data_IF_639606286706
#
_entry.id   IF_639606286706
#
_cell.length_a   1.000
_cell.length_b   1.000
_cell.length_c   1.000
_cell.angle_alpha   90.00
_cell.angle_beta   90.00
_cell.angle_gamma   90.00
#
_symmetry.space_group_name_H-M   'P 1'
#
loop_
_entity.id
_entity.type
_entity.pdbx_description
1 polymer ?
#
# COMPACT_ATOMS: atom_id res chain seq x y z
N UNK A 1 0.13 -24.37 12.90
CA UNK A 1 -0.08 -25.57 12.06
C UNK A 1 -0.93 -25.17 11.02
N UNK A 2 0.08 -24.42 9.04
CA UNK A 2 -0.59 -24.38 8.30
C UNK A 2 -1.68 -25.15 7.73
N UNK A 3 -2.38 -24.80 7.62
CA UNK A 3 -3.62 -25.61 7.17
C UNK A 3 -3.46 -26.32 5.54
N UNK A 4 -2.99 -27.17 5.21
CA UNK A 4 -3.05 -28.34 4.21
C UNK A 4 -3.48 -28.13 2.90
N UNK A 5 -3.63 -26.79 2.74
CA UNK A 5 -3.59 -26.28 0.52
C UNK A 5 -2.62 -25.61 0.33
N UNK A 6 -1.54 -25.37 0.44
CA UNK A 6 -0.78 -23.95 -0.01
C UNK A 6 0.75 -24.87 -0.03
N UNK A 7 0.91 -25.22 -1.92
CA UNK A 7 2.05 -25.83 -2.21
C UNK A 7 3.59 -24.52 -2.41
N UNK A 8 3.79 -24.50 -1.26
CA UNK A 8 5.43 -23.89 -1.30
C UNK A 8 6.50 -24.40 -1.40
N UNK A 9 7.27 -23.79 -2.70
CA UNK A 9 8.66 -24.56 -2.59
C UNK A 9 9.73 -24.06 -2.76
N UNK A 10 11.32 -24.51 -2.01
CA UNK A 10 12.04 -23.56 -1.79
C UNK A 10 12.80 -23.02 -3.04
N UNK A 11 13.06 -21.97 -2.88
CA UNK A 11 14.03 -21.37 -4.64
C UNK A 11 15.33 -21.96 -4.14
N UNK A 12 16.55 -21.51 -5.01
CA UNK A 12 17.68 -21.66 -4.81
C UNK A 12 18.12 -20.66 -4.04
N UNK A 13 17.31 -19.20 -3.59
CA UNK A 13 17.49 -18.18 -2.74
C UNK A 13 17.03 -18.29 -0.93
N UNK A 14 17.91 -18.65 -0.42
CA UNK A 14 17.57 -18.88 0.56
C UNK A 14 16.69 -17.70 1.42
N UNK A 15 15.08 -18.67 1.86
CA UNK A 15 14.45 -17.65 2.41
C UNK A 15 12.89 -17.71 1.20
N UNK A 16 13.22 -17.44 0.06
CA UNK A 16 12.37 -17.14 -0.99
C UNK A 16 12.11 -18.49 -1.74
N UNK A 17 10.44 -18.88 -1.72
CA UNK A 17 9.70 -19.79 -2.60
C UNK A 17 8.94 -19.32 -3.33
N UNK A 18 8.48 -20.46 -4.18
CA UNK A 18 7.83 -20.26 -5.48
C UNK A 18 6.18 -20.57 -4.83
N UNK A 19 5.17 -19.34 -4.92
CA UNK A 19 3.77 -19.35 -4.39
C UNK A 19 2.74 -19.62 -5.06
N UNK A 20 1.87 -20.69 -5.18
CA UNK A 20 0.67 -20.27 -6.14
C UNK A 20 0.13 -19.09 -5.98
N UNK A 21 0.19 -18.41 -7.22
CA UNK A 21 -0.47 -16.64 -6.89
C UNK A 21 -2.07 -16.73 -6.64
N UNK A 22 -2.68 -17.81 -6.90
CA UNK A 22 -4.09 -17.99 -6.41
C UNK A 22 -4.67 -17.91 -4.72
N UNK A 23 -3.41 -18.06 -4.03
CA UNK A 23 -3.44 -18.51 -2.51
C UNK A 23 -3.43 -17.20 -2.03
N UNK A 24 -2.12 -16.12 -2.93
CA UNK A 24 -1.83 -14.55 -2.56
C UNK A 24 -3.52 -13.65 -1.63
N UNK A 25 -3.33 -12.88 -0.95
CA UNK A 25 -4.41 -12.22 -0.94
C UNK A 25 -3.68 -10.82 -0.84
N UNK A 26 -4.71 -9.94 -1.67
CA UNK A 26 -4.07 -8.32 -1.73
C UNK A 26 -4.72 -7.26 -0.48
N UNK A 27 -3.73 -6.55 -0.38
CA UNK A 27 -4.73 -5.30 0.72
C UNK A 27 -4.41 -4.12 0.01
N UNK A 28 -4.36 -3.76 -1.06
CA UNK A 28 -4.20 -2.92 -1.43
C UNK A 28 -4.65 -2.66 -3.00
N UNK A 29 -5.32 -1.79 -3.43
CA UNK A 29 -5.82 -1.76 -4.91
C UNK A 29 -4.25 -1.12 -6.00
N UNK A 30 -4.38 -1.84 -7.22
CA UNK A 30 -3.24 -1.56 -8.08
C UNK A 30 -3.41 -0.13 -8.50
N UNK A 31 -2.66 1.02 -9.15
CA UNK A 31 -2.60 2.02 -10.09
C UNK A 31 -2.59 1.17 -11.32
N UNK A 32 -3.46 1.53 -12.03
CA UNK A 32 -3.60 1.24 -13.45
C UNK A 32 -2.05 1.67 -14.49
N UNK A 33 -2.22 2.78 -14.33
CA UNK A 33 -1.35 3.33 -15.46
C UNK A 33 0.53 2.59 -14.76
N UNK A 34 0.84 2.47 -13.74
CA UNK A 34 1.83 1.88 -12.88
C UNK A 34 2.01 0.21 -13.27
N UNK A 35 0.91 0.17 -13.25
CA UNK A 35 0.57 -1.80 -13.97
C UNK A 35 1.31 -1.78 -14.97
N UNK A 36 0.24 -1.44 -16.04
CA UNK A 36 0.75 -1.05 -17.21
C UNK A 36 2.90 -1.41 -17.81
N UNK A 37 3.03 -0.03 -16.98
CA UNK A 37 4.91 0.45 -17.17
C UNK A 37 5.57 -0.93 -16.51
N UNK A 38 4.89 -1.25 -15.37
CA UNK A 38 5.77 -2.34 -14.86
C UNK A 38 5.60 -3.62 -15.52
N UNK A 39 4.46 -4.28 -16.28
CA UNK A 39 4.37 -5.39 -16.84
C UNK A 39 4.79 -5.46 -18.66
N UNK A 40 5.38 -3.95 -19.00
CA UNK A 40 6.20 -4.14 -20.07
C UNK A 40 7.79 -4.70 -19.82
N UNK A 41 7.80 -3.61 -18.83
CA UNK A 41 9.34 -3.93 -18.15
C UNK A 41 9.58 -5.48 -17.64
N UNK A 42 8.94 -6.09 -16.99
CA UNK A 42 9.11 -7.14 -16.41
C UNK A 42 8.65 -8.41 -17.51
N UNK A 43 7.82 -8.65 -18.94
CA UNK A 43 7.53 -8.83 -19.71
C UNK A 43 9.00 -8.65 -20.72
N UNK A 44 9.74 -7.75 -20.84
CA UNK A 44 10.47 -7.21 -21.58
C UNK A 44 12.29 -7.84 -21.34
N UNK A 45 12.39 -7.59 -20.05
CA UNK A 45 12.78 -8.08 -19.23
C UNK A 45 13.30 -9.93 -19.46
N UNK A 46 12.17 -10.50 -19.14
CA UNK A 46 11.77 -11.93 -19.60
C UNK A 46 12.60 -12.94 -18.38
N UNK A 47 12.65 -11.50 -16.78
CA UNK A 47 12.76 -12.31 -15.48
C UNK A 47 12.39 -11.46 -14.81
N UNK A 48 11.71 -11.59 -13.28
CA UNK A 48 11.14 -11.28 -12.49
C UNK A 48 12.33 -11.00 -11.50
N UNK A 49 12.62 -9.76 -11.45
CA UNK A 49 14.02 -9.39 -10.44
C UNK A 49 13.92 -9.55 -8.98
N UNK A 50 12.37 -9.42 -8.49
CA UNK A 50 12.33 -9.53 -7.32
C UNK A 50 11.00 -10.06 -6.65
N UNK A 51 11.38 -11.11 -5.62
CA UNK A 51 10.28 -11.00 -4.37
C UNK A 51 9.11 -10.44 -4.70
N UNK A 52 7.74 -10.91 -4.07
CA UNK A 52 6.93 -10.42 -3.23
C UNK A 52 7.08 -10.54 -2.15
N UNK A 53 6.27 -10.08 -1.46
CA UNK A 53 6.65 -9.70 0.05
C UNK A 53 5.10 -10.55 0.85
N UNK A 54 5.39 -11.32 1.54
CA UNK A 54 4.08 -12.27 1.59
C UNK A 54 4.30 -12.80 3.84
N UNK A 55 3.40 -12.26 4.25
CA UNK A 55 3.03 -12.91 5.30
C UNK A 55 2.35 -14.00 5.42
N UNK A 56 2.93 -15.59 6.02
CA UNK A 56 3.37 -16.76 6.16
C UNK A 56 2.13 -17.34 6.50
N UNK A 57 1.41 -16.61 7.26
CA UNK A 57 -0.01 -17.07 7.90
C UNK A 57 -1.00 -16.71 7.64
N UNK A 58 -1.52 -15.68 7.26
CA UNK A 58 -2.15 -15.17 6.40
C UNK A 58 -2.53 -15.24 4.99
N UNK A 59 -1.31 -15.39 4.08
CA UNK A 59 -0.82 -15.14 2.50
C UNK A 59 -1.57 -13.44 2.35
N UNK A 60 -1.58 -13.21 2.95
CA UNK A 60 -1.23 -11.40 2.79
C UNK A 60 -0.27 -10.85 1.70
N UNK A 61 0.12 -9.81 0.62
CA UNK A 61 1.15 -9.61 0.18
C UNK A 61 1.36 -8.23 0.97
N UNK A 62 2.36 -7.76 1.47
CA UNK A 62 2.91 -7.45 2.43
C UNK A 62 3.82 -5.82 1.30
N UNK A 63 4.06 -6.53 0.40
CA UNK A 63 4.84 -5.72 -1.35
C UNK A 63 4.32 -6.83 -2.36
N UNK A 64 4.23 -5.82 -3.50
CA UNK A 64 3.89 -6.35 -4.48
C UNK A 64 2.78 -6.72 -5.00
N UNK A 65 2.15 -5.28 -4.59
CA UNK A 65 0.52 -5.70 -5.70
C UNK A 65 1.04 -6.09 -6.33
N UNK A 66 1.10 -4.76 -7.39
CA UNK A 66 1.18 -4.87 -9.10
C UNK A 66 1.69 -6.13 -10.12
N UNK A 67 3.09 -6.86 -9.40
CA UNK A 67 3.75 -7.88 -9.54
C UNK A 67 2.22 -9.32 -9.11
N UNK A 68 1.99 -9.54 -8.42
CA UNK A 68 0.92 -10.50 -8.34
C UNK A 68 -0.39 -10.11 -9.19
N UNK A 69 -0.82 -8.49 -9.36
CA UNK A 69 -1.77 -8.45 -10.45
C UNK A 69 -1.16 -8.64 -11.64
N UNK A 70 0.01 -8.98 -12.50
CA UNK A 70 0.47 -8.64 -13.18
C UNK A 70 0.41 -10.41 -13.69
N UNK A 71 1.28 -10.84 -12.63
CA UNK A 71 1.26 -12.62 -12.27
C UNK A 71 0.18 -13.42 -12.90
N UNK A 72 -1.09 -12.48 -11.80
CA UNK A 72 -2.48 -13.12 -12.47
C UNK A 72 -2.78 -12.78 -14.10
N UNK A 73 -2.61 -10.97 -14.28
CA UNK A 73 -2.99 -11.23 -15.90
C UNK A 73 -2.28 -12.10 -16.89
N UNK A 74 -1.32 -12.53 -16.34
CA UNK A 74 -0.38 -13.14 -18.02
C UNK A 74 -0.19 -14.82 -17.45
N UNK A 75 -1.19 -14.71 -16.47
CA UNK A 75 -1.43 -16.79 -16.12
C UNK A 75 -0.16 -17.55 -16.02
N UNK A 76 0.79 -16.73 -14.77
CA UNK A 76 1.58 -17.23 -14.09
C UNK A 76 0.83 -18.06 -12.97
N UNK A 77 1.12 -19.44 -12.46
CA UNK A 77 1.41 -20.35 -11.86
C UNK A 77 1.40 -19.65 -10.10
N UNK A 78 2.83 -19.66 -10.10
CA UNK A 78 3.90 -19.45 -9.15
C UNK A 78 4.75 -18.03 -9.28
N UNK A 79 4.92 -17.66 -8.01
CA UNK A 79 5.69 -16.13 -8.08
C UNK A 79 6.39 -16.48 -6.87
N UNK A 80 7.78 -15.95 -7.21
CA UNK A 80 8.72 -15.65 -5.63
C UNK A 80 8.22 -15.08 -4.78
N UNK A 81 8.03 -15.55 -3.70
CA UNK A 81 7.81 -14.51 -2.64
C UNK A 81 9.04 -15.03 -1.07
N UNK A 82 9.41 -13.75 -0.94
CA UNK A 82 10.10 -14.45 0.20
C UNK A 82 8.87 -14.11 1.90
N UNK A 83 8.62 -15.18 2.42
CA UNK A 83 7.57 -15.79 3.16
C UNK A 83 8.27 -15.02 5.04
N UNK A 84 7.65 -14.30 5.23
CA UNK A 84 7.58 -13.69 6.77
C UNK A 84 6.59 -13.54 7.77
N UNK A 85 6.80 -13.83 8.78
CA UNK A 85 5.94 -13.45 10.07
C UNK A 85 5.40 -12.18 9.73
N UNK A 86 4.06 -11.66 9.92
CA UNK A 86 3.69 -10.19 9.95
C UNK A 86 4.26 -9.34 10.98
N UNK A 87 4.94 -10.15 11.88
CA UNK A 87 5.53 -9.08 12.79
C UNK A 87 7.14 -8.61 12.60
N UNK A 88 7.53 -9.04 11.93
CA UNK A 88 9.28 -8.85 10.99
C UNK A 88 9.06 -7.00 10.45
N UNK A 89 7.42 -7.10 9.62
CA UNK A 89 7.74 -5.54 9.01
C UNK A 89 6.48 -4.75 9.87
N UNK A 90 7.23 -3.60 10.05
CA UNK A 90 6.42 -2.14 10.70
C UNK A 90 5.90 -1.47 9.07
N UNK A 91 4.87 -1.13 9.61
CA UNK A 91 3.71 -0.32 9.25
C UNK A 91 3.79 1.06 9.38
N UNK A 92 3.87 1.90 8.38
CA UNK A 92 4.26 3.09 7.88
C UNK A 92 2.84 3.89 7.29
N UNK A 93 2.80 5.37 7.47
CA UNK A 93 1.87 5.79 6.45
C UNK A 93 2.86 6.73 5.71
N UNK A 94 1.89 7.14 4.21
CA UNK A 94 1.94 8.00 3.46
C UNK A 94 1.46 9.24 3.67
N UNK A 95 2.15 10.44 4.03
CA UNK A 95 1.73 11.63 3.85
C UNK A 95 1.17 12.53 2.27
N UNK A 96 0.32 12.92 2.77
CA UNK A 96 -0.58 13.66 1.20
C UNK A 96 0.02 15.34 1.55
N UNK A 97 0.94 15.66 0.14
CA UNK A 97 1.78 17.02 0.02
C UNK A 97 0.25 17.90 -1.23
N UNK A 98 -0.17 18.87 -0.97
CA UNK A 98 -1.10 19.45 -1.72
C UNK A 98 -0.65 21.07 -1.93
N UNK A 99 0.02 20.86 -3.06
CA UNK A 99 0.16 22.56 -3.66
C UNK A 99 -0.53 22.92 -4.56
N UNK A 100 -1.04 24.47 -4.74
CA UNK A 100 -1.26 25.61 -5.58
C UNK A 100 -2.13 26.39 -4.92
N UNK A 101 -2.71 27.47 -6.01
CA UNK A 101 -3.66 29.11 -5.06
C UNK A 101 -4.97 27.96 -4.98
N UNK A 102 -5.42 28.16 -3.85
CA UNK A 102 -6.45 28.32 -2.70
C UNK A 102 -6.43 26.74 -2.16
N UNK A 103 -5.40 25.87 -2.42
CA UNK A 103 -5.34 24.45 -2.06
C UNK A 103 -6.09 24.02 -0.72
N UNK A 104 -5.39 25.14 0.55
CA UNK A 104 -5.66 24.78 1.45
C UNK A 104 -7.19 25.52 1.41
N UNK A 105 -8.05 26.30 1.27
CA UNK A 105 -9.63 26.28 1.00
C UNK A 105 -10.29 24.92 0.68
N UNK A 106 -10.05 24.64 -0.63
CA UNK A 106 -10.66 23.08 -0.96
C UNK A 106 -10.59 22.42 -0.02
N UNK A 107 -9.03 21.54 0.53
CA UNK A 107 -8.99 20.48 1.45
C UNK A 107 -9.66 20.59 2.85
N UNK A 108 -9.94 21.66 3.43
CA UNK A 108 -10.32 22.37 4.48
C UNK A 108 -12.23 21.64 4.36
N UNK A 109 -12.47 22.60 3.67
CA UNK A 109 -13.77 22.18 3.41
C UNK A 109 -14.06 20.89 2.75
N UNK A 110 -13.57 19.86 2.38
CA UNK A 110 -13.48 18.50 1.80
C UNK A 110 -13.34 17.96 3.59
N UNK A 111 -12.32 17.77 4.04
CA UNK A 111 -12.30 17.26 5.06
C UNK A 111 -13.16 17.87 6.14
N UNK A 112 -14.09 19.07 6.50
CA UNK A 112 -14.94 19.53 7.21
C UNK A 112 -16.24 18.66 6.70
N UNK A 113 -16.69 18.43 5.48
CA UNK A 113 -17.84 17.90 4.98
C UNK A 113 -17.83 16.48 5.09
N UNK A 114 -16.23 15.64 5.04
CA UNK A 114 -16.19 14.52 5.12
C UNK A 114 -16.20 13.71 6.92
N UNK A 115 -15.47 14.45 7.62
CA UNK A 115 -15.18 14.31 8.98
C UNK A 115 -16.07 14.72 10.14
N UNK A 116 -17.23 14.39 10.78
CA UNK A 116 -17.88 15.33 11.93
C UNK A 116 -16.39 14.83 13.08
N UNK A 117 -16.44 15.88 13.78
CA UNK A 117 -15.72 16.00 14.99
C UNK A 117 -16.51 14.37 15.82
N UNK A 118 -15.54 13.67 16.82
CA UNK A 118 -15.98 12.99 17.66
C UNK A 118 -14.80 13.04 18.77
N UNK A 119 -15.59 12.63 19.63
CA UNK A 119 -14.95 12.54 21.19
C UNK A 119 -14.83 11.47 21.81
N UNK A 120 -14.51 10.09 20.77
CA UNK A 120 -14.57 8.65 21.16
C UNK A 120 -13.03 8.39 21.80
N UNK A 121 -12.17 7.30 22.50
CA UNK A 121 -11.05 7.12 22.49
C UNK A 121 -10.45 6.35 21.80
N UNK A 122 -11.35 5.90 20.81
CA UNK A 122 -11.27 4.90 19.39
C UNK A 122 -10.91 5.87 18.55
N UNK A 123 -10.97 7.03 18.85
CA UNK A 123 -11.34 7.72 17.39
C UNK A 123 -9.50 7.86 16.75
N UNK A 124 -9.35 8.22 15.49
CA UNK A 124 -8.29 8.51 14.28
C UNK A 124 -8.14 9.52 14.10
N UNK A 125 -6.93 9.92 13.94
CA UNK A 125 -6.88 11.07 14.03
C UNK A 125 -6.04 11.54 13.01
N UNK A 126 -6.74 12.55 11.74
CA UNK A 126 -5.77 12.98 10.76
C UNK A 126 -5.57 14.17 11.09
N UNK A 127 -3.75 14.48 10.94
CA UNK A 127 -3.53 15.67 11.02
C UNK A 127 -2.99 16.48 10.01
N UNK A 128 -3.50 17.37 10.05
CA UNK A 128 -3.07 18.80 8.72
C UNK A 128 -2.18 20.01 9.36
N UNK A 129 -1.09 19.65 8.33
CA UNK A 129 -0.42 20.73 8.90
C UNK A 129 0.14 22.16 7.54
N UNK A 130 0.39 23.58 7.92
CA UNK A 130 0.11 24.37 7.38
C UNK A 130 1.67 24.81 7.32
N UNK A 131 2.55 24.94 6.43
CA UNK A 131 3.43 25.90 6.62
C UNK A 131 4.23 25.50 7.97
N UNK A 132 4.44 23.76 8.07
CA UNK A 132 5.48 23.31 9.08
C UNK A 132 4.85 23.09 10.53
N UNK A 133 3.65 23.98 10.73
CA UNK A 133 3.01 23.61 11.92
C UNK A 133 1.30 22.62 11.68
N UNK A 134 1.60 22.36 13.03
CA UNK A 134 -0.21 21.69 13.06
C UNK A 134 -1.18 22.96 13.27
N UNK A 135 -2.14 22.71 12.11
CA UNK A 135 -2.73 23.01 11.76
C UNK A 135 -4.29 22.91 12.34
N UNK A 136 -4.85 21.97 11.88
CA UNK A 136 -6.11 21.08 12.11
C UNK A 136 -5.50 19.52 12.48
N UNK A 137 -6.32 19.48 13.36
CA UNK A 137 -6.57 17.77 13.88
C UNK A 137 -8.03 17.50 13.94
N UNK A 138 -7.78 16.55 13.13
CA UNK A 138 -9.74 15.64 12.96
C UNK A 138 -9.96 14.48 13.87
N UNK A 139 -10.33 14.41 14.52
CA UNK A 139 -10.99 13.17 15.10
C UNK A 139 -11.76 12.01 14.38
N UNK A 140 -12.19 11.54 13.61
CA UNK A 140 -13.06 11.01 13.01
C UNK A 140 -12.90 9.38 14.06
N UNK A 141 -14.40 9.15 13.93
CA UNK A 141 -14.82 7.73 14.59
C UNK A 141 -15.41 6.51 13.19
N UNK A 142 -15.09 7.50 12.40
CA UNK A 142 -14.77 5.86 10.82
C UNK A 142 -14.31 5.12 11.05
N UNK A 143 -14.45 3.86 10.09
CA UNK A 143 -13.10 2.93 9.89
C UNK A 143 -12.09 3.59 9.46
N UNK A 144 -10.91 2.87 9.59
CA UNK A 144 -9.75 3.11 8.84
C UNK A 144 -9.15 3.05 7.75
N UNK A 145 -10.53 1.97 6.85
CA UNK A 145 -10.83 1.85 5.48
C UNK A 145 -11.27 3.26 4.91
N UNK A 146 -12.54 3.64 5.47
CA UNK A 146 -13.23 4.59 5.25
C UNK A 146 -12.66 6.41 4.84
N UNK A 147 -11.65 6.31 6.36
CA UNK A 147 -10.88 7.43 6.21
C UNK A 147 -9.66 7.11 4.83
N UNK A 148 -9.13 6.15 4.80
CA UNK A 148 -8.15 6.00 3.67
C UNK A 148 -9.12 6.24 1.53
N UNK A 149 -10.25 5.71 2.16
CA UNK A 149 -11.09 5.99 1.05
C UNK A 149 -11.59 7.28 0.84
N UNK A 150 -11.69 7.99 1.95
CA UNK A 150 -12.10 9.64 1.47
C UNK A 150 -10.86 10.74 1.29
N UNK A 151 -9.56 10.26 1.79
CA UNK A 151 -8.12 10.58 1.37
C UNK A 151 -7.83 10.57 0.10
N UNK A 152 -8.22 9.44 -0.57
CA UNK A 152 -7.72 8.91 -1.78
C UNK A 152 -8.94 9.50 -3.14
N UNK A 153 -9.86 9.73 -2.80
CA UNK A 153 -10.42 10.41 -3.33
C UNK A 153 -10.58 12.23 -3.30
N UNK A 154 -10.11 12.74 -2.22
CA UNK A 154 -9.76 14.13 -2.25
C UNK A 154 -8.36 14.15 -3.54
N UNK A 155 -7.52 13.33 -3.16
CA UNK A 155 -6.31 13.32 -3.85
C UNK A 155 -7.03 13.78 -5.51
N UNK A 156 -7.66 12.35 -5.60
CA UNK A 156 -8.45 12.34 -7.10
C UNK A 156 -8.87 13.80 -7.78
N UNK A 157 -10.07 14.44 -6.49
CA UNK A 157 -10.49 15.52 -6.71
C UNK A 157 -9.93 16.73 -7.22
N UNK A 158 -8.70 16.47 -6.24
CA UNK A 158 -7.40 17.61 -6.04
C UNK A 158 -6.87 17.90 -7.73
N UNK A 159 -5.81 16.53 -8.23
CA UNK A 159 -5.73 16.54 -9.41
C UNK A 159 -6.63 16.98 -10.30
N UNK A 160 -8.24 16.51 -9.76
CA UNK A 160 -8.76 16.83 -11.66
C UNK A 160 -9.23 18.53 -11.64
N UNK A 161 -9.05 19.29 -10.22
CA UNK A 161 -9.09 20.13 -10.38
C UNK A 161 -7.83 21.30 -11.00
N UNK A 162 -7.01 20.55 -11.29
CA UNK A 162 -5.39 21.16 -11.72
C UNK A 162 -4.31 21.26 -10.38
N UNK A 163 -4.56 21.05 -9.15
CA UNK A 163 -3.82 20.92 -7.94
C UNK A 163 -2.65 20.00 -8.20
N UNK A 164 -1.34 20.08 -7.38
CA UNK A 164 -0.39 19.42 -7.47
C UNK A 164 -0.76 18.31 -5.92
N UNK A 165 -0.44 16.95 -5.88
CA UNK A 165 -0.88 15.87 -5.54
C UNK A 165 0.37 15.03 -5.21
N UNK A 166 1.29 15.46 -4.55
CA UNK A 166 2.35 14.68 -4.00
C UNK A 166 1.96 13.17 -2.65
N UNK A 167 1.85 11.85 -2.83
CA UNK A 167 2.32 11.37 -2.17
C UNK A 167 3.81 10.57 -1.51
N UNK A 168 3.79 11.04 -0.06
CA UNK A 168 5.66 10.79 0.47
C UNK A 168 5.70 9.97 1.60
N UNK A 169 6.71 9.58 1.87
CA UNK A 169 6.82 8.74 3.61
C UNK A 169 6.99 9.85 4.09
N UNK A 170 6.45 9.31 5.72
CA UNK A 170 6.39 10.47 6.58
C UNK A 170 7.41 10.53 7.16
N UNK A 171 8.88 10.23 7.22
CA UNK A 171 10.35 10.58 7.58
C UNK A 171 10.71 12.03 6.00
N UNK A 172 10.22 12.26 4.97
CA UNK A 172 10.31 13.26 3.86
C UNK A 172 9.30 14.30 4.15
N UNK A 173 8.03 14.51 5.04
CA UNK A 173 7.71 15.76 5.40
C UNK A 173 8.21 16.54 5.16
N UNK A 174 9.41 16.83 6.23
CA UNK A 174 10.14 17.98 6.57
C UNK A 174 10.96 19.01 5.13
N UNK A 175 10.95 18.27 3.89
CA UNK A 175 11.08 19.04 2.68
C UNK A 175 10.33 19.56 2.25
N UNK A 176 8.83 19.09 2.82
CA UNK A 176 7.82 19.62 1.79
C UNK A 176 7.34 20.73 2.58
N UNK A 177 7.73 20.91 3.93
CA UNK A 177 6.67 21.97 4.81
C UNK A 177 6.12 23.43 4.51
N UNK A 178 7.77 24.04 3.90
CA UNK A 178 7.50 25.15 3.33
C UNK A 178 6.30 25.22 2.36
N UNK A 179 5.26 26.16 2.23
CA UNK A 179 4.52 26.64 1.10
C UNK A 179 3.30 25.42 0.66
N UNK A 180 3.39 24.23 1.82
CA UNK A 180 2.96 23.24 1.15
C UNK A 180 1.47 22.74 2.13
N UNK A 181 0.55 22.51 1.93
CA UNK A 181 -0.68 21.66 2.67
C UNK A 181 -0.27 20.64 3.16
N UNK A 182 0.06 20.35 4.53
CA UNK A 182 0.41 18.04 4.29
C UNK A 182 -1.15 17.68 5.18
N UNK A 183 -1.45 16.46 4.76
CA UNK A 183 -2.17 15.26 5.51
C UNK A 183 -1.52 14.37 5.97
N UNK A 184 -1.43 14.45 7.03
CA UNK A 184 -0.81 12.98 7.90
C UNK A 184 -2.01 12.09 8.08
N UNK A 185 -2.38 10.80 8.05
CA UNK A 185 -3.43 10.03 7.66
C UNK A 185 -3.12 9.03 8.92
N UNK A 186 -4.24 8.80 9.91
CA UNK A 186 -4.03 7.83 11.06
C UNK A 186 -3.21 6.51 10.51
N UNK A 187 -2.15 6.24 11.50
CA UNK A 187 -1.34 5.06 11.45
C UNK A 187 -2.64 3.47 11.33
N UNK A 188 -2.14 3.22 9.73
CA UNK A 188 -3.05 1.64 9.77
C UNK A 188 -1.71 0.58 10.69
N UNK A 189 -2.89 -0.46 11.34
CA UNK A 189 -1.88 -1.53 11.92
C UNK A 189 -2.35 -2.82 11.54
N UNK A 190 -1.92 -3.94 12.04
CA UNK A 190 -1.39 -4.74 11.30
C UNK A 190 -2.79 -5.39 11.30
N UNK A 191 -3.39 -5.31 12.61
CA UNK A 191 -5.28 -6.19 12.88
C UNK A 191 -6.39 -5.22 11.99
N UNK A 192 -5.77 -3.84 11.42
CA UNK A 192 -6.99 -3.04 10.04
C UNK A 192 -6.51 -3.97 9.19
N UNK A 193 -5.04 -4.33 8.35
CA UNK A 193 -5.38 -5.21 7.45
C UNK A 193 -5.68 -6.34 7.42
N UNK A 194 -5.50 -7.20 8.53
CA UNK A 194 -6.06 -8.52 8.34
C UNK A 194 -7.63 -8.50 8.23
N UNK A 195 -8.48 -7.78 9.19
CA UNK A 195 -9.40 -7.19 8.94
C UNK A 195 -10.38 -6.75 7.71
N UNK A 196 -9.39 -5.86 6.77
CA UNK A 196 -9.59 -5.27 5.40
C UNK A 196 -9.98 -6.77 4.55
N UNK A 197 -8.70 -6.99 4.75
CA UNK A 197 -8.99 -8.28 3.54
C UNK A 197 -9.39 -9.60 4.32
N UNK A 198 -10.00 -9.90 5.49
CA UNK A 198 -10.98 -10.86 5.72
C UNK A 198 -12.14 -10.71 5.56
N UNK A 199 -12.42 -9.50 5.35
CA UNK A 199 -13.79 -8.55 4.76
C UNK A 199 -13.68 -9.01 3.08
N UNK A 200 -12.21 -9.68 2.55
CA UNK A 200 -12.82 -9.44 0.77
C UNK A 200 -12.44 -7.85 -0.04
N UNK A 201 -11.84 -7.36 1.13
CA UNK A 201 -11.55 -5.82 0.83
C UNK A 201 -10.25 -5.32 0.49
N UNK A 202 -10.32 -4.05 0.00
CA UNK A 202 -8.85 -3.86 0.04
C UNK A 202 -8.66 -2.18 0.16
N UNK A 203 -7.56 -1.82 0.91
CA UNK A 203 -7.44 -0.01 0.78
C UNK A 203 -6.88 0.05 -0.73
N UNK A 204 -6.97 2.06 -0.68
CA UNK A 204 -6.20 2.28 -1.70
C UNK A 204 -5.32 2.20 -2.14
N UNK A 205 -4.63 2.57 -3.27
CA UNK A 205 -3.40 2.30 -3.80
C UNK A 205 -2.61 3.26 -2.29
N UNK A 206 -1.20 2.97 -2.19
CA UNK A 206 -0.83 3.80 -1.30
C UNK A 206 -1.07 4.22 0.05
N UNK A 207 -1.59 2.86 0.85
CA UNK A 207 -1.97 3.11 2.19
C UNK A 207 -1.40 3.12 3.04
N UNK A 208 -0.88 1.94 2.92
CA UNK A 208 0.38 1.18 3.96
C UNK A 208 1.77 1.69 3.51
N UNK A 209 2.71 1.85 3.91
CA UNK A 209 4.56 1.38 3.60
C UNK A 209 4.86 0.46 4.72
N UNK A 210 4.80 -0.75 4.16
CA UNK A 210 5.64 -1.76 5.14
C UNK A 210 7.44 -2.15 4.83
N UNK A 211 8.23 -1.98 6.20
CA UNK A 211 8.79 -1.93 6.45
C UNK A 211 9.84 -2.98 6.80
N UNK A 212 10.93 -3.49 5.84
CA UNK A 212 11.70 -4.83 6.62
C UNK A 212 12.56 -4.31 6.99
N UNK A 213 12.97 -5.13 8.59
CA UNK A 213 14.32 -4.96 8.99
C UNK A 213 15.68 -5.70 7.90
N UNK A 214 15.16 -6.02 7.02
CA UNK A 214 15.75 -7.13 6.76
C UNK A 214 15.91 -6.63 4.79
N UNK A 215 17.28 -6.82 3.84
CA UNK A 215 17.78 -6.62 2.71
C UNK A 215 16.30 -7.78 2.30
N UNK A 216 16.02 -7.00 1.02
CA UNK A 216 15.15 -8.19 -0.56
C UNK A 216 16.12 -8.56 -1.09
N UNK A 217 16.25 -9.77 -1.57
CA UNK A 217 17.02 -10.30 -1.98
C UNK A 217 16.94 -10.13 -3.53
N UNK A 218 17.60 -9.95 -4.96
CA UNK A 218 17.05 -10.51 -5.97
C UNK A 218 17.13 -11.48 -6.50
N UNK A 219 16.78 -12.33 -7.11
CA UNK A 219 15.97 -13.72 -7.82
C UNK A 219 16.32 -13.35 -8.92
N UNK A 220 16.05 -12.78 -10.03
CA UNK A 220 15.67 -12.62 -11.01
C UNK A 220 15.19 -13.96 -11.98
N UNK A 221 13.87 -14.65 -11.61
CA UNK A 221 13.53 -15.76 -12.19
C UNK A 221 13.44 -15.57 -13.24
N UNK A 222 13.51 -16.79 -14.18
CA UNK A 222 12.90 -16.52 -15.61
C UNK A 222 11.04 -16.76 -15.48
N UNK A 223 10.89 -15.88 -16.68
CA UNK A 223 9.24 -15.97 -16.27
C UNK A 223 8.44 -17.93 -17.16
N UNK A 224 9.31 -18.50 -17.60
CA UNK A 224 9.18 -19.72 -18.53
C UNK A 224 8.86 -20.19 -17.06
N UNK A 225 10.02 -20.36 -16.16
CA UNK A 225 9.39 -21.08 -14.69
C UNK A 225 8.54 -20.25 -14.06
N UNK A 226 7.39 -19.76 -14.16
CA UNK A 226 6.68 -18.97 -13.63
C UNK A 226 5.24 -19.64 -14.28
N UNK A 227 5.06 -19.63 -15.36
CA UNK A 227 4.47 -20.32 -15.87
C UNK A 227 3.70 -21.81 -15.52
N UNK A 228 4.72 -22.55 -15.04
CA UNK A 228 4.81 -23.95 -14.90
C UNK A 228 4.50 -24.03 -13.65
N UNK A 229 3.38 -24.70 -13.56
CA UNK A 229 2.58 -24.87 -12.13
C UNK A 229 3.46 -25.97 -11.42
N UNK A 230 3.05 -26.26 -10.38
CA UNK A 230 3.43 -27.62 -9.45
C UNK A 230 2.64 -28.74 -9.75
#
# INVERSE_FOLDING_TARGET
MLSSNYIIIPYSIYGVYLVDVRTLKLHEECIKEHLEELKEEILGDGVLKKPIIVDKNTMIVLDGTHRVTIAREVRFKVIPALLIDYTEAEIYSWARIFTGKNAKKYVIEFLQKMFKESQSVQDKNIVVFLNGKEYLKIKSSRSILEIYRALYSLEREMLSKGFSVKIVPDYAIERYWHSSLVIVPPRIRREDVIRVVSKGMCFPPKSTRHVLKRKIPDVNIPLHVLTKGF
#
